data_IF_514304587490
#
_entry.id   IF_514304587490
#
_cell.length_a   1.000
_cell.length_b   1.000
_cell.length_c   1.000
_cell.angle_alpha   90.00
_cell.angle_beta   90.00
_cell.angle_gamma   90.00
#
_symmetry.space_group_name_H-M   'P 1'
#
loop_
_entity.id
_entity.type
_entity.pdbx_description
1 polymer ?
#
# COMPACT_ATOMS: atom_id res chain seq x y z
N UNK A 1 -19.65 11.08 -20.97
CA UNK A 1 -18.58 10.30 -19.81
C UNK A 1 -18.32 10.97 -18.76
N UNK A 2 -18.13 9.61 -18.01
CA UNK A 2 -17.75 10.14 -16.35
C UNK A 2 -16.69 9.93 -16.02
N UNK A 3 -15.74 10.34 -15.42
CA UNK A 3 -14.02 10.61 -15.37
C UNK A 3 -13.83 9.10 -14.21
N UNK A 4 -14.66 8.29 -13.78
CA UNK A 4 -14.99 6.81 -13.62
C UNK A 4 -14.59 5.35 -14.21
N UNK A 5 -15.31 5.99 -15.87
CA UNK A 5 -15.48 4.85 -16.62
C UNK A 5 -13.97 4.31 -17.22
N UNK A 6 -12.63 5.02 -17.03
CA UNK A 6 -11.44 4.97 -17.36
C UNK A 6 -11.15 5.63 -18.35
N UNK A 7 -11.48 6.27 -19.43
CA UNK A 7 -11.31 6.69 -20.72
C UNK A 7 -10.34 7.99 -20.51
N UNK A 8 -9.67 8.36 -21.39
CA UNK A 8 -8.61 9.35 -21.20
C UNK A 8 -9.64 10.57 -22.01
N UNK A 9 -9.21 11.35 -20.78
CA UNK A 9 -9.58 12.96 -20.85
C UNK A 9 -8.92 14.00 -21.69
N UNK A 10 -8.93 14.63 -22.79
CA UNK A 10 -8.23 15.54 -22.92
C UNK A 10 -7.85 16.89 -22.25
N UNK A 11 -7.09 17.34 -22.22
CA UNK A 11 -6.75 18.35 -21.26
C UNK A 11 -7.33 19.97 -21.73
N UNK A 12 -7.83 20.13 -22.67
CA UNK A 12 -8.82 20.98 -22.55
C UNK A 12 -9.99 21.05 -22.07
N UNK A 13 -10.62 19.43 -21.26
CA UNK A 13 -11.49 19.14 -21.09
C UNK A 13 -11.95 19.27 -19.18
N UNK A 14 -10.45 19.45 -18.99
CA UNK A 14 -10.01 19.12 -17.35
C UNK A 14 -10.49 20.70 -17.06
N UNK A 15 -11.10 20.77 -16.01
CA UNK A 15 -11.75 22.36 -15.71
C UNK A 15 -10.51 22.60 -14.45
N UNK A 16 -9.41 23.25 -14.12
CA UNK A 16 -8.47 23.21 -13.81
C UNK A 16 -8.73 24.69 -12.97
N UNK A 17 -8.60 24.72 -11.20
CA UNK A 17 -8.96 25.22 -10.77
C UNK A 17 -7.51 25.90 -9.85
N UNK A 18 -7.53 26.19 -8.38
CA UNK A 18 -6.60 26.14 -7.71
C UNK A 18 -5.43 25.30 -7.61
N UNK A 19 -4.07 25.64 -7.39
CA UNK A 19 -3.05 24.54 -7.20
C UNK A 19 -3.27 24.30 -5.55
N UNK A 20 -3.18 23.15 -5.15
CA UNK A 20 -3.25 22.42 -4.02
C UNK A 20 -2.33 21.84 -3.54
N UNK A 21 -1.19 21.38 -4.51
CA UNK A 21 -0.03 20.50 -4.40
C UNK A 21 1.05 21.00 -5.34
N UNK A 22 2.11 20.80 -4.84
CA UNK A 22 3.54 20.66 -5.42
C UNK A 22 4.72 19.78 -5.08
N UNK A 23 4.84 18.84 -5.65
CA UNK A 23 5.26 17.30 -5.61
C UNK A 23 7.14 17.90 -6.89
N UNK A 24 7.38 16.64 -6.48
CA UNK A 24 9.09 16.56 -7.32
C UNK A 24 8.45 16.29 -8.74
N UNK A 25 7.67 15.34 -8.88
CA UNK A 25 7.55 14.77 -10.35
C UNK A 25 6.07 15.77 -10.71
N UNK A 26 5.47 16.62 -10.22
CA UNK A 26 4.12 17.18 -10.43
C UNK A 26 3.33 17.89 -9.61
N UNK A 27 2.27 18.98 -10.56
CA UNK A 27 1.83 19.88 -9.64
C UNK A 27 0.10 19.38 -9.42
N UNK A 28 -0.32 20.09 -8.18
CA UNK A 28 -1.65 18.93 -8.18
C UNK A 28 -2.69 20.33 -8.12
N UNK A 29 -3.79 20.09 -8.90
CA UNK A 29 -4.96 20.86 -8.84
C UNK A 29 -6.13 20.65 -8.64
N UNK A 30 -6.77 21.37 -7.99
CA UNK A 30 -8.76 21.05 -7.79
C UNK A 30 -9.21 20.74 -9.48
N UNK A 31 -9.70 20.15 -9.52
CA UNK A 31 -10.35 19.67 -11.10
C UNK A 31 -11.78 19.47 -10.94
N UNK A 32 -12.95 20.51 -11.71
CA UNK A 32 -14.12 20.55 -11.98
C UNK A 32 -14.44 19.17 -12.21
N UNK A 33 -15.62 18.66 -11.79
CA UNK A 33 -16.57 17.03 -12.08
C UNK A 33 -17.06 16.64 -11.00
N UNK A 34 -17.85 16.01 -10.67
CA UNK A 34 -18.35 15.20 -9.41
C UNK A 34 -17.21 14.59 -8.57
N UNK A 35 -17.49 14.55 -7.07
CA UNK A 35 -16.66 13.44 -6.24
C UNK A 35 -15.50 14.27 -6.12
N UNK A 36 -15.33 15.30 -5.78
CA UNK A 36 -13.74 16.16 -5.32
C UNK A 36 -12.57 15.70 -6.36
N UNK A 37 -12.67 16.06 -7.34
CA UNK A 37 -11.34 15.36 -7.81
C UNK A 37 -10.18 16.16 -8.06
N UNK A 38 -8.40 15.77 -8.15
CA UNK A 38 -7.46 16.42 -8.12
C UNK A 38 -7.33 15.86 -10.01
N UNK A 39 -6.55 17.07 -10.28
CA UNK A 39 -5.77 16.54 -11.46
C UNK A 39 -4.17 16.94 -10.86
N UNK A 40 -3.34 15.89 -11.33
CA UNK A 40 -1.43 15.49 -11.24
C UNK A 40 -1.59 16.00 -12.56
N UNK A 41 -0.26 17.23 -12.68
CA UNK A 41 -0.04 17.23 -14.25
C UNK A 41 1.39 16.97 -14.10
N UNK A 42 2.01 16.07 -14.43
CA UNK A 42 3.46 16.01 -14.87
C UNK A 42 4.50 17.07 -14.94
N UNK A 43 5.59 17.68 -14.45
CA UNK A 43 6.45 18.20 -14.99
C UNK A 43 7.05 18.00 -16.41
N UNK A 44 7.62 16.71 -16.17
CA UNK A 44 8.16 16.22 -17.37
C UNK A 44 7.47 15.05 -18.23
N UNK A 45 6.28 15.69 -18.87
CA UNK A 45 5.06 14.71 -19.48
C UNK A 45 5.89 13.51 -20.70
N UNK A 46 7.02 14.23 -21.37
CA UNK A 46 7.81 13.15 -22.13
C UNK A 46 8.30 12.10 -21.54
N UNK A 47 9.10 12.31 -20.34
CA UNK A 47 9.29 11.29 -19.48
C UNK A 47 8.20 10.03 -19.29
N UNK A 48 7.10 10.59 -19.14
CA UNK A 48 5.52 9.39 -18.43
C UNK A 48 5.37 8.55 -19.27
N UNK A 49 5.81 7.53 -18.81
CA UNK A 49 5.54 5.81 -19.55
C UNK A 49 3.61 5.73 -19.59
N UNK A 50 2.91 6.01 -20.13
CA UNK A 50 1.52 6.45 -20.39
C UNK A 50 1.05 4.83 -20.06
N UNK A 51 1.60 4.17 -20.40
CA UNK A 51 1.59 2.28 -20.72
C UNK A 51 1.06 1.84 -19.13
N UNK A 52 2.14 2.65 -18.29
CA UNK A 52 2.47 2.12 -17.12
C UNK A 52 1.06 2.71 -16.36
N UNK A 53 0.49 3.99 -16.57
CA UNK A 53 -0.38 4.78 -16.17
C UNK A 53 -1.87 3.98 -16.69
N UNK A 54 -2.03 3.69 -17.87
CA UNK A 54 -2.89 2.86 -18.59
C UNK A 54 -3.04 1.50 -17.48
N UNK A 55 -1.96 1.40 -17.45
CA UNK A 55 -2.38 -0.45 -16.23
C UNK A 55 -2.80 -0.63 -14.70
N UNK A 56 -2.26 1.18 -14.19
CA UNK A 56 -3.35 1.18 -13.30
C UNK A 56 -4.51 1.79 -12.83
N UNK A 57 -5.05 2.22 -14.28
CA UNK A 57 -6.43 2.66 -14.84
C UNK A 57 -6.76 1.77 -14.92
N UNK A 58 -6.69 0.52 -15.69
CA UNK A 58 -7.14 -0.78 -15.62
C UNK A 58 -7.48 -1.82 -14.38
N UNK A 59 -6.54 -1.42 -13.67
CA UNK A 59 -6.52 -2.33 -12.24
C UNK A 59 -7.75 -1.97 -11.57
N UNK A 60 -8.13 -0.66 -11.64
CA UNK A 60 -9.21 -0.46 -10.66
C UNK A 60 -10.35 -0.33 -11.59
N UNK A 61 -10.79 -0.64 -12.87
CA UNK A 61 -11.57 -0.60 -13.35
C UNK A 61 -11.70 -2.60 -13.67
N UNK A 62 -11.02 -2.99 -13.49
CA UNK A 62 -11.48 -4.76 -13.52
C UNK A 62 -11.92 -5.08 -12.11
N UNK A 63 -11.49 -4.33 -11.06
CA UNK A 63 -12.14 -4.74 -9.71
C UNK A 63 -13.63 -4.43 -9.43
N UNK A 64 -13.72 -5.53 -8.80
CA UNK A 64 -15.25 -5.85 -8.13
C UNK A 64 -15.46 -4.34 -7.38
N UNK A 65 -16.95 -4.15 -7.10
CA UNK A 65 -17.45 -2.59 -6.82
C UNK A 65 -17.01 -2.63 -5.21
N UNK A 66 -16.92 -3.44 -4.51
CA UNK A 66 -16.57 -3.46 -3.06
C UNK A 66 -14.97 -3.06 -2.86
N UNK A 67 -14.15 -3.86 -3.86
CA UNK A 67 -12.92 -3.14 -3.73
C UNK A 67 -12.34 -2.29 -4.51
N UNK A 68 -13.05 -1.64 -5.57
CA UNK A 68 -12.64 -0.41 -5.80
C UNK A 68 -13.28 0.43 -5.01
N UNK A 69 -14.33 0.39 -4.55
CA UNK A 69 -14.73 1.45 -3.23
C UNK A 69 -13.73 1.39 -1.94
N UNK A 70 -13.16 0.32 -1.93
CA UNK A 70 -11.66 0.40 -0.92
C UNK A 70 -10.80 1.18 -0.87
N UNK A 71 -10.69 0.90 -2.66
CA UNK A 71 -9.42 1.51 -3.28
C UNK A 71 -9.26 2.88 -2.81
N UNK A 72 -10.49 3.66 -3.39
CA UNK A 72 -11.01 4.99 -3.81
C UNK A 72 -10.90 5.54 -2.43
N UNK A 73 -11.49 4.95 -1.58
CA UNK A 73 -10.94 5.48 0.57
C UNK A 73 -9.80 5.27 0.75
N UNK A 74 -8.87 4.49 0.48
CA UNK A 74 -7.66 4.45 0.81
C UNK A 74 -6.63 4.73 -0.59
N UNK A 75 -6.51 5.01 -1.05
CA UNK A 75 -5.57 5.62 -1.99
C UNK A 75 -5.96 6.88 -3.00
N UNK A 76 -5.46 7.91 -3.23
CA UNK A 76 -5.20 9.13 -4.34
C UNK A 76 -5.06 7.86 -5.66
N UNK A 77 -5.56 7.52 -6.35
CA UNK A 77 -5.43 6.50 -7.80
C UNK A 77 -5.46 7.17 -8.61
N UNK A 78 -4.93 6.41 -9.59
CA UNK A 78 -5.61 7.15 -10.80
C UNK A 78 -7.07 6.53 -11.32
N UNK A 79 -7.98 7.61 -11.85
CA UNK A 79 -8.84 7.46 -12.16
C UNK A 79 -9.15 7.38 -13.59
N UNK A 80 -8.31 8.25 -14.26
CA UNK A 80 -8.33 7.84 -15.85
C UNK A 80 -7.20 8.89 -15.99
N UNK A 81 -6.11 8.62 -17.45
CA UNK A 81 -5.44 9.56 -18.14
C UNK A 81 -5.99 10.89 -18.71
N UNK A 82 -5.21 11.96 -18.46
CA UNK A 82 -5.49 13.17 -18.96
C UNK A 82 -3.85 13.43 -19.72
N UNK A 83 -4.31 13.78 -21.31
CA UNK A 83 -4.12 13.84 -22.34
C UNK A 83 -3.70 15.09 -23.45
N UNK A 84 -3.07 15.48 -24.02
CA UNK A 84 -2.89 16.56 -25.09
C UNK A 84 -2.25 16.23 -26.43
N UNK A 85 -2.38 16.24 -27.37
CA UNK A 85 -1.87 15.45 -28.73
C UNK A 85 -1.93 14.42 -28.64
N UNK A 86 -2.39 13.79 -27.60
CA UNK A 86 -1.97 12.49 -27.43
C UNK A 86 -0.91 11.74 -26.51
N UNK A 87 -0.28 12.60 -26.09
CA UNK A 87 0.65 12.79 -25.08
C UNK A 87 -0.17 12.55 -23.59
N UNK A 88 0.62 11.63 -22.40
CA UNK A 88 0.04 11.88 -21.38
C UNK A 88 0.42 13.43 -20.71
N UNK A 89 -0.45 14.11 -20.00
CA UNK A 89 0.17 14.99 -19.57
C UNK A 89 -0.18 14.98 -17.72
N UNK A 90 -0.90 14.09 -17.36
CA UNK A 90 -1.21 13.74 -16.28
C UNK A 90 -2.25 12.91 -15.68
N UNK A 91 -3.30 12.44 -14.71
CA UNK A 91 -4.13 12.26 -14.19
C UNK A 91 -5.08 12.75 -13.42
N UNK A 92 -6.38 12.34 -13.48
CA UNK A 92 -7.50 12.61 -12.46
C UNK A 92 -7.66 11.67 -11.51
N UNK A 93 -7.71 12.30 -9.81
CA UNK A 93 -7.87 11.11 -8.79
C UNK A 93 -8.74 11.68 -7.67
N UNK A 94 -9.04 10.75 -6.87
CA UNK A 94 -10.06 11.45 -5.84
C UNK A 94 -8.89 11.90 -4.70
N UNK A 95 -9.44 13.61 -4.59
CA UNK A 95 -8.92 14.18 -3.03
C UNK A 95 -8.68 12.82 -1.84
N UNK A 96 -8.03 12.94 -1.28
CA UNK A 96 -8.26 12.68 0.05
C UNK A 96 -8.97 12.87 1.11
N UNK A 97 -9.84 11.63 2.04
CA UNK A 97 -11.04 12.40 3.07
C UNK A 97 -10.57 13.77 3.85
N UNK A 98 -11.55 14.50 3.90
CA UNK A 98 -11.22 15.78 4.90
C UNK A 98 -10.50 16.03 6.31
N UNK A 99 -11.08 14.50 6.31
CA UNK A 99 -10.55 14.31 7.86
C UNK A 99 -8.76 13.94 8.05
N UNK A 100 -8.17 14.07 7.00
CA UNK A 100 -7.00 13.85 6.77
C UNK A 100 -6.24 15.22 6.48
N UNK A 101 -6.91 16.39 7.48
CA UNK A 101 -6.42 17.77 6.81
C UNK A 101 -6.50 18.39 7.98
N UNK A 102 -5.66 19.08 8.24
CA UNK A 102 -6.16 19.77 10.03
C UNK A 102 -5.49 21.62 9.04
N UNK A 103 -6.04 22.48 10.06
CA UNK A 103 -6.34 23.95 9.65
C UNK A 103 -4.93 24.51 10.83
N UNK A 104 -3.74 25.35 10.13
CA UNK A 104 -3.17 25.74 10.48
C UNK A 104 -3.40 26.86 11.47
N UNK A 105 -2.65 27.70 12.60
CA UNK A 105 -3.06 29.16 12.55
C UNK A 105 -3.38 29.74 12.05
N UNK A 106 -2.99 29.85 10.96
CA UNK A 106 -2.85 30.59 9.47
C UNK A 106 -4.21 30.48 9.10
N UNK A 107 -4.66 29.48 9.28
CA UNK A 107 -6.38 29.38 8.50
C UNK A 107 -6.25 28.05 7.16
N UNK A 108 -4.96 28.15 7.06
CA UNK A 108 -4.33 27.28 5.63
C UNK A 108 -4.67 25.53 6.26
N UNK A 109 -5.30 25.30 5.44
CA UNK A 109 -5.10 23.59 5.25
C UNK A 109 -4.37 23.27 4.56
N UNK A 110 -3.49 22.37 5.56
CA UNK A 110 -2.64 21.30 5.32
C UNK A 110 -2.98 19.43 5.84
N UNK A 111 -2.43 19.02 4.70
CA UNK A 111 -2.09 17.08 5.08
C UNK A 111 -1.83 16.64 6.52
N UNK A 112 -2.60 15.82 6.87
CA UNK A 112 -2.07 14.71 8.23
C UNK A 112 -1.24 13.87 7.92
N UNK A 113 0.14 14.22 7.28
CA UNK A 113 1.01 13.04 6.43
C UNK A 113 1.63 12.08 8.20
N UNK A 114 2.06 11.16 8.08
CA UNK A 114 2.69 9.77 8.47
C UNK A 114 3.37 10.60 9.62
N UNK A 115 4.37 11.82 8.82
CA UNK A 115 5.63 12.16 9.36
C UNK A 115 5.41 12.81 11.22
N UNK A 116 3.76 13.39 11.09
CA UNK A 116 3.36 14.19 12.54
C UNK A 116 3.20 12.74 13.65
N UNK A 117 2.99 11.48 13.05
CA UNK A 117 3.01 10.29 14.02
C UNK A 117 3.86 9.57 14.67
N UNK A 118 4.98 10.08 14.07
CA UNK A 118 6.62 9.58 14.00
C UNK A 118 7.00 9.95 15.47
N UNK A 119 6.63 11.71 15.90
CA UNK A 119 7.51 12.58 16.23
C UNK A 119 6.19 12.68 17.48
N UNK A 120 6.83 13.56 18.72
CA UNK A 120 6.20 14.38 19.51
C UNK A 120 5.10 15.30 19.16
N UNK A 121 3.85 15.73 19.18
CA UNK A 121 3.50 17.39 18.76
C UNK A 121 4.72 18.41 19.30
N UNK A 122 4.46 19.50 18.62
CA UNK A 122 5.20 20.70 18.63
C UNK A 122 4.30 21.66 19.01
N UNK A 123 4.20 22.82 19.14
CA UNK A 123 2.87 23.68 19.54
C UNK A 123 3.06 24.17 18.41
N UNK A 124 3.85 24.18 16.81
CA UNK A 124 3.53 24.62 15.94
C UNK A 124 2.22 23.59 15.22
N UNK A 125 2.00 22.73 15.31
CA UNK A 125 1.50 21.27 15.06
C UNK A 125 0.65 20.86 15.99
N UNK A 126 0.01 21.63 17.04
CA UNK A 126 -0.46 21.39 17.99
C UNK A 126 -2.39 21.00 18.02
N UNK A 127 -2.28 21.29 16.59
CA UNK A 127 -4.22 20.90 15.85
C UNK A 127 -4.00 19.83 15.51
N UNK A 128 -2.81 19.33 15.24
CA UNK A 128 -2.99 17.87 14.66
C UNK A 128 -3.39 16.58 15.67
N UNK A 129 -4.41 16.00 15.41
CA UNK A 129 -5.00 14.90 16.83
C UNK A 129 -3.88 14.31 16.71
N UNK A 130 -3.89 13.86 18.47
CA UNK A 130 -2.44 12.73 18.88
C UNK A 130 -3.52 11.69 19.32
N UNK A 131 -3.17 9.86 18.44
CA UNK A 131 -3.58 8.80 19.21
C UNK A 131 -3.22 8.81 20.28
N UNK A 132 -4.46 7.80 20.97
CA UNK A 132 -4.20 7.22 21.84
C UNK A 132 -3.18 6.28 21.55
N UNK A 133 -2.64 5.10 22.54
CA UNK A 133 -1.78 4.05 22.30
C UNK A 133 -3.14 2.49 21.65
N UNK A 134 -4.51 2.34 21.62
CA UNK A 134 -5.25 1.88 21.05
C UNK A 134 -5.13 1.61 19.66
N UNK A 135 -5.43 3.65 18.88
CA UNK A 135 -5.94 4.17 17.71
C UNK A 135 -4.31 4.23 16.97
N UNK A 136 -3.08 4.08 17.72
CA UNK A 136 -1.94 4.11 17.37
C UNK A 136 -2.04 2.28 16.89
N UNK A 137 -2.29 1.43 17.81
CA UNK A 137 -1.95 -0.10 17.36
C UNK A 137 -3.32 0.00 15.95
N UNK A 138 -4.37 0.56 15.67
CA UNK A 138 -5.30 0.40 14.83
C UNK A 138 -4.63 1.15 13.18
N UNK A 139 -4.53 2.45 13.89
CA UNK A 139 -3.05 2.49 12.67
C UNK A 139 -1.95 1.90 11.66
N UNK A 140 -1.39 1.56 12.50
CA UNK A 140 -0.21 0.62 12.32
C UNK A 140 -1.13 -1.07 11.26
N UNK A 141 -2.37 -1.67 12.09
CA UNK A 141 -3.43 -2.42 11.47
C UNK A 141 -3.77 -2.05 9.94
N UNK A 142 -3.93 -0.67 9.68
CA UNK A 142 -4.53 -0.25 8.44
C UNK A 142 -3.32 0.06 7.53
N UNK A 143 -2.49 0.28 7.94
CA UNK A 143 -1.39 0.73 7.34
C UNK A 143 -0.56 -0.95 6.69
N UNK A 144 -0.53 -2.04 7.20
CA UNK A 144 -0.46 -3.38 7.23
C UNK A 144 -1.54 -3.70 6.29
N UNK A 145 -2.83 -3.88 6.38
CA UNK A 145 -3.83 -4.36 6.08
C UNK A 145 -3.64 -4.26 4.51
N UNK A 146 -3.78 -2.64 4.19
CA UNK A 146 -3.50 -2.05 3.03
C UNK A 146 -2.41 -2.12 2.06
N UNK A 147 -1.22 -2.48 2.95
CA UNK A 147 -0.55 -3.10 1.95
C UNK A 147 -0.27 -4.25 1.46
N UNK A 148 -0.74 -5.13 2.37
CA UNK A 148 -0.83 -6.66 2.24
C UNK A 148 -1.86 -6.94 1.00
N UNK A 149 -2.75 -6.08 1.44
CA UNK A 149 -3.89 -6.10 0.22
C UNK A 149 -3.49 -5.84 -1.64
N UNK A 150 -2.69 -4.70 -1.61
CA UNK A 150 -2.14 -4.72 -2.62
C UNK A 150 -0.59 -5.43 -3.25
N UNK A 151 0.03 -6.21 -2.15
CA UNK A 151 0.86 -6.61 -3.10
C UNK A 151 0.01 -8.29 -3.03
N UNK A 152 -1.49 -8.13 -2.39
CA UNK A 152 -2.40 -9.17 -2.79
C UNK A 152 -2.72 -9.69 -3.58
N UNK A 153 -3.33 -7.97 -4.55
CA UNK A 153 -2.82 -8.01 -6.07
C UNK A 153 -1.75 -8.09 -6.94
N UNK A 154 -1.18 -8.31 -6.49
CA UNK A 154 0.40 -8.06 -6.96
C UNK A 154 1.20 -6.62 -7.38
N UNK A 155 0.85 -6.20 -6.64
CA UNK A 155 1.39 -4.38 -7.16
C UNK A 155 2.68 -4.35 -5.62
N UNK A 156 3.54 -3.80 -6.23
CA UNK A 156 4.61 -3.19 -5.84
C UNK A 156 4.38 -1.35 -5.35
N UNK A 157 4.23 -0.70 -4.10
CA UNK A 157 4.34 0.12 -3.91
C UNK A 157 5.25 1.16 -4.18
N UNK A 158 6.81 0.67 -4.07
CA UNK A 158 7.49 1.47 -4.56
C UNK A 158 8.30 2.40 -3.52
N UNK A 159 7.15 3.63 -3.67
CA UNK A 159 7.65 4.65 -2.56
C UNK A 159 6.79 4.69 -0.98
N UNK A 160 7.07 4.17 -0.72
CA UNK A 160 6.69 4.11 0.76
C UNK A 160 7.57 4.70 1.71
N UNK A 161 6.79 5.81 2.35
CA UNK A 161 7.18 7.11 2.95
C UNK A 161 6.50 7.50 3.79
N UNK A 162 6.68 8.09 4.90
CA UNK A 162 5.77 9.25 5.57
C UNK A 162 5.38 10.72 5.02
N UNK A 163 5.68 10.77 3.82
CA UNK A 163 4.87 11.88 3.32
C UNK A 163 3.98 10.94 1.87
N UNK A 164 4.24 9.98 1.87
CA UNK A 164 3.08 9.61 1.12
C UNK A 164 1.63 9.04 1.84
N UNK A 165 1.95 8.56 3.15
CA UNK A 165 0.52 8.31 3.90
C UNK A 165 0.15 9.34 5.09
N UNK A 166 -1.03 9.63 4.79
CA UNK A 166 -2.09 10.42 5.39
C UNK A 166 -2.66 9.26 6.40
N UNK A 167 -3.16 9.86 7.54
CA UNK A 167 -3.97 9.31 8.45
C UNK A 167 -5.53 10.40 8.95
N UNK A 168 -6.02 9.53 9.65
CA UNK A 168 -7.34 10.06 10.53
C UNK A 168 -7.21 9.27 11.71
N UNK A 169 -8.17 9.96 12.83
CA UNK A 169 -8.85 9.44 13.55
C UNK A 169 -10.35 9.69 13.86
N UNK A 170 -10.75 9.98 12.52
CA UNK A 170 -12.54 10.52 12.43
C UNK A 170 -12.47 10.17 11.31
N UNK A 171 -13.78 9.44 11.13
CA UNK A 171 -15.16 8.67 12.36
C UNK A 171 -14.05 7.81 13.25
N UNK A 172 -12.93 6.80 12.50
CA UNK A 172 -12.17 5.64 12.83
C UNK A 172 -10.77 6.28 12.38
N UNK A 173 -9.90 5.08 12.78
CA UNK A 173 -8.30 5.09 12.44
C UNK A 173 -8.31 4.84 10.93
N UNK A 174 -7.77 5.87 10.45
CA UNK A 174 -7.60 5.15 8.67
C UNK A 174 -6.44 5.87 7.80
N UNK A 175 -6.00 5.35 7.23
CA UNK A 175 -5.05 5.50 6.59
C UNK A 175 -5.08 5.71 4.72
N UNK A 176 -4.80 6.63 4.32
CA UNK A 176 -4.68 6.83 2.72
C UNK A 176 -3.38 6.88 1.83
N UNK A 177 -3.30 6.35 0.81
CA UNK A 177 -2.00 6.19 -0.11
C UNK A 177 -2.05 7.65 -0.50
N UNK A 178 -1.06 8.34 -0.95
CA UNK A 178 -0.85 9.40 -2.03
C UNK A 178 0.34 9.15 -2.79
N UNK A 179 0.42 9.58 -4.23
CA UNK A 179 1.44 9.10 -5.18
C UNK A 179 1.20 8.02 -5.45
N UNK A 180 -0.22 7.77 -5.96
CA UNK A 180 -0.63 6.26 -6.42
C UNK A 180 0.52 5.75 -7.67
N UNK A 181 1.01 6.71 -8.84
CA UNK A 181 1.61 6.68 -9.69
C UNK A 181 2.54 5.87 -10.09
N UNK A 182 3.39 5.68 -9.04
CA UNK A 182 4.52 5.09 -8.76
C UNK A 182 4.57 3.73 -8.78
N UNK A 183 3.22 3.03 -8.17
CA UNK A 183 2.18 1.57 -8.12
C UNK A 183 2.73 1.37 -9.41
N UNK A 184 3.24 0.07 -9.45
CA UNK A 184 3.15 -1.20 -10.44
C UNK A 184 2.73 -2.90 -10.29
N UNK A 185 2.23 -3.18 -11.27
CA UNK A 185 2.65 -4.59 -11.66
C UNK A 185 4.05 -5.20 -11.04
N UNK A 186 4.49 -6.64 -10.04
CA UNK A 186 5.89 -6.72 -10.30
C UNK A 186 6.78 -6.96 -11.23
N UNK A 187 8.30 -6.45 -11.00
CA UNK A 187 8.61 -6.50 -12.31
C UNK A 187 8.40 -5.89 -13.80
N UNK A 188 7.51 -4.55 -13.40
CA UNK A 188 6.89 -3.72 -14.36
C UNK A 188 7.75 -2.54 -14.13
N UNK A 189 8.25 -1.11 -14.66
CA UNK A 189 8.59 -0.15 -14.45
C UNK A 189 7.63 0.98 -13.94
N UNK A 190 7.94 2.10 -13.40
CA UNK A 190 7.11 2.53 -12.26
C UNK A 190 6.79 3.70 -13.90
N UNK A 191 5.38 4.66 -13.79
CA UNK A 191 5.56 6.01 -14.61
C UNK A 191 6.50 6.73 -14.70
N UNK A 192 7.14 7.23 -14.14
CA UNK A 192 8.18 7.87 -13.65
C UNK A 192 9.15 7.35 -12.77
N UNK A 193 10.85 7.74 -12.86
CA UNK A 193 11.79 7.07 -12.17
C UNK A 193 11.11 7.84 -10.81
N UNK A 194 11.81 7.16 -9.67
CA UNK A 194 10.87 7.64 -8.02
C UNK A 194 12.49 8.01 -7.44
N UNK A 195 12.53 9.29 -6.89
CA UNK A 195 13.58 9.82 -6.16
C UNK A 195 13.76 8.93 -4.48
N UNK A 196 14.61 8.34 -3.92
CA UNK A 196 14.14 7.98 -2.91
C UNK A 196 14.00 8.92 -1.57
N UNK A 197 12.90 8.87 -0.56
CA UNK A 197 13.02 9.41 0.57
C UNK A 197 13.94 9.21 1.13
N UNK A 198 14.93 10.59 2.19
CA UNK A 198 15.56 10.44 3.03
C UNK A 198 15.27 9.69 4.27
N UNK A 199 16.55 8.78 4.49
CA UNK A 199 16.16 8.07 6.06
C UNK A 199 14.91 6.86 5.64
N UNK A 200 14.22 6.74 4.20
CA UNK A 200 13.56 5.20 4.10
C UNK A 200 13.86 4.42 3.15
N UNK A 201 15.50 4.52 2.75
CA UNK A 201 16.43 3.32 2.12
C UNK A 201 16.35 2.16 2.85
N UNK A 202 16.37 1.42 1.63
CA UNK A 202 16.71 -0.10 2.67
C UNK A 202 18.42 -0.36 2.32
N UNK A 203 19.18 -0.11 3.40
CA UNK A 203 20.59 -0.26 2.76
C UNK A 203 20.76 -2.00 2.91
N UNK A 204 20.35 -2.58 2.65
CA UNK A 204 20.69 -4.21 1.74
C UNK A 204 19.44 -4.23 0.34
N UNK A 205 19.20 -3.42 0.37
CA UNK A 205 18.58 -3.68 -1.64
C UNK A 205 20.09 -3.79 -2.25
N UNK A 206 19.68 -4.15 -3.56
CA UNK A 206 20.43 -4.38 -4.19
C UNK A 206 20.66 -3.00 -5.38
N UNK A 207 21.55 -2.28 -5.02
CA UNK A 207 21.99 -1.15 -6.15
C UNK A 207 21.48 -0.91 -7.85
N UNK A 208 20.51 -0.06 -7.94
CA UNK A 208 20.20 0.34 -9.55
C UNK A 208 19.02 -0.82 -9.58
N UNK A 209 18.39 -1.71 -8.52
CA UNK A 209 17.06 -2.76 -9.14
C UNK A 209 15.88 -1.91 -8.67
N UNK A 210 15.00 -1.72 -9.37
CA UNK A 210 13.32 -1.43 -9.40
C UNK A 210 13.01 -1.76 -7.67
N UNK A 211 12.66 -0.60 -7.31
CA UNK A 211 11.93 -1.10 -5.78
C UNK A 211 10.85 -2.67 -6.13
N UNK A 212 10.83 -3.38 -4.82
CA UNK A 212 10.27 -4.84 -5.56
C UNK A 212 9.54 -5.37 -4.38
N UNK A 213 8.07 -6.27 -4.29
CA UNK A 213 7.37 -6.32 -2.94
C UNK A 213 8.54 -6.51 -2.09
N UNK A 214 9.88 -7.17 -2.06
CA UNK A 214 10.72 -7.26 -0.68
C UNK A 214 11.33 -5.51 -0.31
N UNK A 215 11.57 -5.10 -0.99
CA UNK A 215 12.12 -3.64 -0.62
C UNK A 215 10.70 -2.60 0.62
N UNK A 216 9.00 -3.22 -0.04
CA UNK A 216 8.00 -2.45 0.34
C UNK A 216 8.16 -3.35 1.83
N UNK A 217 8.17 -4.41 1.37
CA UNK A 217 8.22 -5.05 2.96
C UNK A 217 9.50 -4.52 4.41
N UNK A 218 10.44 -4.32 3.77
CA UNK A 218 11.48 -3.04 4.80
C UNK A 218 10.76 -2.26 4.71
N UNK A 219 10.12 -1.52 3.54
CA UNK A 219 9.82 0.40 4.25
C UNK A 219 8.50 -0.01 4.94
N UNK A 220 7.57 -1.05 4.80
CA UNK A 220 6.81 -1.45 5.75
C UNK A 220 6.92 -1.98 6.89
N UNK A 221 8.01 -2.63 7.50
CA UNK A 221 8.71 -2.35 8.62
C UNK A 221 9.30 -1.13 9.40
N UNK A 222 9.61 -0.45 8.71
CA UNK A 222 10.36 1.06 9.17
C UNK A 222 8.92 1.64 9.50
N UNK A 223 7.52 1.78 8.92
CA UNK A 223 6.56 2.06 9.19
C UNK A 223 6.38 1.40 10.69
N UNK A 224 5.71 0.29 10.29
CA UNK A 224 5.30 -0.19 11.76
C UNK A 224 6.22 0.13 12.85
N UNK A 225 7.49 0.52 12.94
CA UNK A 225 8.52 0.61 14.11
C UNK A 225 8.11 1.88 14.66
N UNK A 226 8.49 3.16 13.72
CA UNK A 226 8.30 3.98 13.81
C UNK A 226 6.69 4.65 14.00
N UNK A 227 5.53 4.30 13.84
CA UNK A 227 4.78 4.58 14.31
C UNK A 227 4.73 3.82 15.82
N UNK A 228 5.02 2.53 16.17
CA UNK A 228 5.00 2.57 17.35
C UNK A 228 5.84 2.71 18.40
N UNK A 229 6.84 3.07 18.48
CA UNK A 229 7.76 3.47 19.13
C UNK A 229 7.93 5.10 19.32
N UNK A 230 7.12 5.97 18.01
CA UNK A 230 7.26 7.34 18.15
C UNK A 230 8.34 7.65 17.97
N UNK A 231 9.13 7.09 17.07
CA UNK A 231 10.68 7.11 16.56
C UNK A 231 11.05 7.55 15.02
N UNK A 232 11.56 8.71 14.37
CA UNK A 232 11.27 8.77 12.98
C UNK A 232 12.64 8.18 12.37
N UNK A 233 13.45 7.47 13.39
CA UNK A 233 14.69 7.18 12.64
C UNK A 233 15.12 5.77 13.07
N UNK A 234 14.02 4.97 13.65
CA UNK A 234 14.27 3.59 14.30
C UNK A 234 14.64 2.58 13.08
N UNK A 235 15.37 1.80 13.15
CA UNK A 235 15.08 0.64 11.51
C UNK A 235 15.10 -0.85 12.51
N UNK A 236 14.67 -1.54 11.66
CA UNK A 236 14.62 -3.04 11.64
C UNK A 236 15.97 -3.51 12.25
N UNK A 237 15.45 -4.39 13.53
CA UNK A 237 16.76 -4.78 14.41
C UNK A 237 17.18 -4.20 15.49
N UNK A 238 16.93 -3.11 15.65
CA UNK A 238 17.47 -2.14 17.02
C UNK A 238 16.40 -2.52 17.99
N UNK A 239 16.81 -1.92 19.16
CA UNK A 239 15.85 -1.85 20.34
C UNK A 239 14.86 -1.51 20.07
N UNK A 240 13.68 -1.85 20.32
CA UNK A 240 12.28 -1.11 20.60
C UNK A 240 11.72 -0.77 21.67
N UNK A 241 11.57 0.35 22.06
CA UNK A 241 11.10 1.00 23.14
C UNK A 241 9.69 1.58 22.40
N UNK A 242 8.98 0.64 22.58
CA UNK A 242 7.05 0.94 22.61
C UNK A 242 6.65 2.37 23.44
N UNK A 243 5.50 2.86 22.44
CA UNK A 243 4.57 3.67 23.22
C UNK A 243 4.24 3.33 24.14
N UNK A 244 3.81 3.49 25.54
CA UNK A 244 3.33 2.42 26.75
C UNK A 244 1.59 2.39 26.04
N UNK A 245 1.01 0.81 26.34
CA UNK A 245 0.23 0.49 26.24
C UNK A 245 -0.39 0.24 24.98
N UNK A 246 0.72 0.28 24.17
CA UNK A 246 0.19 0.56 22.23
C UNK A 246 0.20 -1.09 21.90
N UNK A 247 1.02 -2.20 22.48
CA UNK A 247 0.93 -3.51 22.31
C UNK A 247 0.85 -4.20 23.99
N UNK A 248 0.21 -4.98 24.07
CA UNK A 248 0.31 -6.01 25.45
C UNK A 248 1.80 -7.05 25.27
N UNK A 249 1.93 -7.67 25.90
CA UNK A 249 3.31 -8.78 25.95
C UNK A 249 3.45 -9.72 24.80
N UNK A 250 1.86 -10.04 24.76
CA UNK A 250 1.96 -11.14 23.69
C UNK A 250 2.29 -10.61 22.18
N UNK A 251 1.35 -9.50 21.66
CA UNK A 251 1.72 -9.07 20.83
C UNK A 251 3.41 -8.54 20.69
N UNK A 252 3.47 -8.04 21.47
CA UNK A 252 5.09 -7.31 21.94
C UNK A 252 6.38 -8.89 21.08
N UNK A 253 5.73 -9.90 21.92
CA UNK A 253 6.45 -10.84 21.67
C UNK A 253 6.36 -11.55 20.12
N UNK A 254 5.20 -11.13 20.06
CA UNK A 254 5.11 -12.28 18.46
C UNK A 254 5.77 -11.06 17.00
N UNK A 255 5.99 -9.91 17.41
CA UNK A 255 6.23 -8.58 16.86
C UNK A 255 7.87 -8.59 16.83
N UNK A 256 8.47 -8.40 18.11
CA UNK A 256 10.00 -9.06 17.75
C UNK A 256 11.18 -10.07 16.87
N UNK A 257 10.35 -11.32 16.74
CA UNK A 257 11.07 -11.82 15.49
C UNK A 257 10.71 -11.37 14.22
N UNK A 258 9.76 -10.90 14.07
CA UNK A 258 9.60 -10.39 12.57
C UNK A 258 10.39 -8.74 12.39
N UNK A 259 10.30 -8.28 13.71
CA UNK A 259 11.36 -7.09 13.50
C UNK A 259 12.53 -7.07 13.20
N UNK A 260 13.46 -8.29 14.18
CA UNK A 260 14.36 -8.92 13.33
C UNK A 260 15.25 -9.15 12.28
N UNK A 261 13.98 -10.23 12.21
CA UNK A 261 13.84 -10.74 10.45
C UNK A 261 13.53 -9.35 9.24
N UNK A 262 12.78 -8.79 9.70
CA UNK A 262 13.15 -7.32 8.47
C UNK A 262 14.21 -6.60 8.53
N UNK A 263 15.54 -6.59 9.37
CA UNK A 263 16.77 -6.30 8.80
C UNK A 263 17.42 -7.21 8.18
N UNK A 264 17.18 -8.40 8.01
CA UNK A 264 17.68 -9.43 7.11
C UNK A 264 17.80 -9.36 5.59
N UNK A 265 18.78 -10.00 4.87
CA UNK A 265 19.02 -9.94 3.45
C UNK A 265 17.70 -9.51 2.79
N UNK A 266 18.02 -8.69 1.68
CA UNK A 266 16.81 -9.05 0.88
C UNK A 266 16.11 -10.46 0.44
N UNK A 267 15.21 -10.57 0.14
CA UNK A 267 14.56 -11.71 0.11
C UNK A 267 14.01 -12.65 1.36
N UNK A 268 14.53 -12.10 2.01
CA UNK A 268 14.47 -13.01 3.63
C UNK A 268 13.55 -11.94 4.38
N UNK A 269 12.89 -11.18 4.21
CA UNK A 269 11.84 -10.31 5.12
C UNK A 269 10.51 -10.82 5.29
N UNK A 270 9.71 -10.90 6.43
CA UNK A 270 8.54 -11.04 6.60
C UNK A 270 7.52 -10.69 5.41
N UNK A 271 6.53 -11.43 5.29
CA UNK A 271 5.83 -10.96 4.44
C UNK A 271 4.85 -10.00 5.37
N UNK A 272 3.75 -9.58 5.09
CA UNK A 272 2.74 -8.82 5.57
C UNK A 272 1.73 -9.58 6.35
N UNK A 273 1.49 -10.51 5.95
CA UNK A 273 -0.06 -11.46 6.37
C UNK A 273 0.70 -12.16 8.01
N UNK A 274 2.14 -11.99 8.11
CA UNK A 274 2.76 -12.29 9.19
C UNK A 274 2.92 -11.61 10.27
N UNK A 275 2.88 -10.30 9.89
CA UNK A 275 2.62 -8.46 10.54
C UNK A 275 1.33 -8.59 11.53
N UNK A 276 0.02 -8.60 10.32
CA UNK A 276 -1.12 -8.82 10.68
C UNK A 276 -1.15 -9.51 11.62
N UNK A 277 -1.26 -10.79 11.50
CA UNK A 277 -1.38 -12.02 12.59
C UNK A 277 -0.62 -11.55 14.08
N UNK A 278 0.37 -11.29 13.76
CA UNK A 278 1.12 -10.54 14.98
C UNK A 278 0.35 -9.81 15.84
N UNK A 279 0.03 -8.47 14.92
CA UNK A 279 -0.84 -7.20 15.37
C UNK A 279 -1.88 -7.64 15.80
N UNK A 280 -2.89 -8.48 15.25
CA UNK A 280 -4.36 -9.15 16.20
C UNK A 280 -4.27 -10.15 17.16
N UNK A 281 -2.95 -10.36 17.46
CA UNK A 281 -3.43 -11.48 18.91
C UNK A 281 -3.59 -12.22 18.50
N UNK A 282 -4.09 -13.06 17.64
CA UNK A 282 -4.48 -14.07 17.23
C UNK A 282 -3.42 -15.37 17.30
N UNK A 283 -3.09 -16.58 17.83
CA UNK A 283 -2.69 -17.19 17.71
C UNK A 283 -2.45 -17.99 16.69
N UNK A 284 -1.24 -18.13 16.50
CA UNK A 284 -0.89 -19.29 15.44
C UNK A 284 -0.73 -21.06 16.20
N UNK A 285 -1.33 -21.10 15.17
CA UNK A 285 -1.09 -22.95 16.11
C UNK A 285 -0.07 -23.08 14.70
N UNK A 286 1.13 -23.38 15.39
CA UNK A 286 2.31 -23.84 14.61
C UNK A 286 1.84 -25.71 13.98
N UNK A 287 1.06 -25.90 12.71
CA UNK A 287 1.18 -27.51 12.11
C UNK A 287 2.42 -27.64 12.28
N UNK A 288 2.56 -28.83 12.57
CA UNK A 288 3.52 -29.36 12.72
C UNK A 288 3.63 -30.13 11.80
N UNK A 289 4.97 -30.18 10.82
CA UNK A 289 4.89 -31.18 9.34
C UNK A 289 4.74 -32.67 9.63
N UNK A 290 3.77 -33.09 9.47
CA UNK A 290 3.97 -34.63 9.73
C UNK A 290 4.90 -34.87 9.14
N UNK A 291 5.65 -35.85 9.60
CA UNK A 291 6.55 -36.85 9.26
C UNK A 291 5.90 -37.93 7.56
N UNK A 292 6.15 -37.08 6.36
CA UNK A 292 5.37 -38.41 5.39
C UNK A 292 5.46 -39.28 5.97
N UNK A 293 4.39 -40.07 5.92
CA UNK A 293 3.73 -41.68 6.41
C UNK A 293 5.24 -42.31 5.22
N UNK A 294 5.97 -43.46 5.51
CA UNK A 294 6.42 -43.89 4.61
C UNK A 294 5.63 -44.46 3.45
N UNK A 295 5.56 -44.55 2.44
CA UNK A 295 4.91 -45.13 1.24
C UNK A 295 4.42 -46.72 1.70
N UNK A 296 2.75 -47.66 1.95
CA UNK A 296 3.32 -49.07 1.90
C UNK A 296 3.77 -49.69 1.54
N UNK A 297 5.09 -50.58 1.60
CA UNK A 297 6.19 -51.40 1.18
C UNK A 297 5.28 -52.09 0.31
N UNK A 298 4.65 -52.55 -0.65
CA UNK A 298 3.42 -53.52 -1.31
C UNK A 298 2.60 -53.17 -2.05
N UNK A 299 2.32 -51.88 -2.49
CA UNK A 299 1.31 -51.28 -3.92
C UNK A 299 2.52 -52.03 -5.01
N UNK A 300 2.04 -52.69 -5.74
CA UNK A 300 2.77 -53.72 -7.01
C UNK A 300 1.84 -52.52 -7.82
N UNK A 301 3.07 -52.26 -8.60
CA UNK A 301 2.53 -50.96 -10.13
C UNK A 301 2.32 -51.58 -11.09
N UNK A 302 1.98 -52.86 -11.04
CA UNK A 302 1.01 -53.84 -12.13
C UNK A 302 -0.25 -53.73 -12.07
N UNK A 303 -0.72 -53.09 -10.75
CA UNK A 303 -2.62 -53.35 -10.25
C UNK A 303 -2.67 -51.64 -10.92
N UNK A 304 -1.84 -50.96 -10.72
CA UNK A 304 -2.46 -49.13 -11.28
C UNK A 304 -2.50 -49.53 -13.39
N UNK A 305 -1.47 -50.09 -13.94
CA UNK A 305 -1.11 -50.43 -14.92
C UNK A 305 -2.51 -51.17 -15.92
N UNK A 306 -3.00 -52.15 -15.16
CA UNK A 306 -4.67 -52.66 -15.89
C UNK A 306 -5.52 -51.48 -16.42
N UNK A 307 -5.65 -51.44 -17.75
CA UNK A 307 -6.39 -50.92 -18.14
C UNK A 307 -7.53 -51.81 -18.21
N UNK A 308 -8.60 -52.04 -17.13
CA UNK A 308 -9.36 -53.03 -17.33
C UNK A 308 -10.42 -52.27 -18.58
N UNK A 309 -11.43 -53.48 -18.97
CA UNK A 309 -12.68 -52.80 -19.93
C UNK A 309 -13.43 -51.79 -19.27
N UNK A 310 -13.36 -50.50 -19.36
CA UNK A 310 -14.05 -49.34 -18.68
C UNK A 310 -16.11 -49.73 -18.75
N UNK A 311 -16.15 -50.38 -17.99
CA UNK A 311 -18.09 -49.99 -18.43
C UNK A 311 -18.73 -48.66 -18.64
N UNK A 312 -19.17 -48.45 -19.56
CA UNK A 312 -20.31 -47.16 -19.86
C UNK A 312 -21.03 -47.36 -18.79
N UNK A 313 -21.44 -47.06 -17.76
CA UNK A 313 -22.80 -46.14 -16.94
C UNK A 313 -23.68 -45.40 -17.82
N UNK A 314 -25.08 -46.62 -18.24
CA UNK A 314 -25.90 -45.34 -18.98
C UNK A 314 -26.33 -45.12 -18.10
N UNK A 315 -27.07 -42.96 -17.90
CA UNK A 315 -27.47 -42.48 -17.80
C UNK A 315 -28.59 -42.63 -18.47
N UNK A 316 -29.53 -43.28 -17.52
CA UNK A 316 -31.53 -43.10 -18.29
C UNK A 316 -31.84 -42.23 -17.62
N UNK A 317 -32.40 -41.37 -18.52
CA UNK A 317 -33.18 -39.78 -18.57
C UNK A 317 -34.49 -40.70 -18.25
N UNK A 318 -35.40 -39.95 -17.47
CA UNK A 318 -36.55 -39.19 -17.48
C UNK A 318 -36.48 -38.19 -17.03
#
# INVERSE_FOLDING_TARGET
>A
MTVHDGEDLALHQVKRFARVGDGGQGEVFEAGGPGRLLYKEYREPHKVRGDALTHLVRVRQEMAPAERDRLDRQAAWPLCRVTDGGRVTGFLMHRAPEAMTWTTSKGDGKLIELSYLLREAKAAWSAVPQPVPAQRLDLVVQVVSLLEWLHGLGLVVGDLSHANVLWSLAPEPAVHLLDCDGIRAGGQDPVLDQADTPDWHDPLAPAGLPASVDSDRYKAALMIGRILCRDPLIRPGEPLTLVPGTLDDRRAGQLAPLWRQAAGAAGSRPDLGRWRTALSGRGTIPLRRGVPRPAPSGADPAVFQQRGPRGTIPLRGD
#
